data_IF_090199020350
#
_entry.id   IF_090199020350
#
_cell.length_a   1.000
_cell.length_b   1.000
_cell.length_c   1.000
_cell.angle_alpha   90.00
_cell.angle_beta   90.00
_cell.angle_gamma   90.00
#
_symmetry.space_group_name_H-M   'P 1'
#
loop_
_entity.id
_entity.type
_entity.pdbx_description
1 polymer ?
#
# COMPACT_ATOMS: atom_id res chain seq x y z
N UNK A 1 2.90 10.30 3.30
CA UNK A 1 2.80 9.73 5.58
C UNK A 1 4.25 9.46 5.46
N UNK A 2 4.27 8.29 4.42
CA UNK A 2 5.28 7.44 4.83
C UNK A 2 7.41 7.78 4.72
N UNK A 3 7.02 8.70 3.78
CA UNK A 3 8.22 9.45 3.64
C UNK A 3 9.11 8.81 2.92
N UNK A 4 8.46 7.50 1.72
CA UNK A 4 8.84 6.42 0.77
C UNK A 4 9.20 6.68 -0.57
N UNK A 5 9.48 6.44 -1.43
CA UNK A 5 10.16 7.02 -3.27
C UNK A 5 8.60 5.99 -3.42
N UNK A 6 8.92 7.36 -5.02
CA UNK A 6 7.81 6.89 -5.22
C UNK A 6 7.48 5.93 -6.16
N UNK A 7 8.81 5.20 -6.32
CA UNK A 7 8.52 3.76 -6.95
C UNK A 7 8.27 2.59 -5.76
N UNK A 8 8.67 3.30 -4.75
CA UNK A 8 8.07 2.17 -3.49
C UNK A 8 7.03 2.11 -3.15
N UNK A 9 6.27 3.16 -3.24
CA UNK A 9 5.10 3.52 -3.25
C UNK A 9 3.73 2.94 -4.05
N UNK A 10 4.30 3.11 -5.50
CA UNK A 10 3.70 2.66 -6.42
C UNK A 10 3.80 0.48 -6.37
N UNK A 11 4.57 0.37 -5.56
CA UNK A 11 5.09 -0.92 -5.77
C UNK A 11 3.65 -1.95 -4.54
N UNK A 12 3.96 -0.91 -3.15
CA UNK A 12 3.43 -1.22 -2.67
C UNK A 12 1.75 -1.36 -3.03
N UNK A 13 1.21 0.12 -3.37
CA UNK A 13 -0.18 -0.16 -4.23
C UNK A 13 -0.54 -1.20 -5.23
N UNK A 14 0.49 -1.44 -6.23
CA UNK A 14 0.39 -3.17 -6.59
C UNK A 14 -0.43 -4.46 -6.22
N UNK A 15 0.70 -4.43 -4.89
CA UNK A 15 0.48 -5.11 -4.24
C UNK A 15 -0.64 -5.15 -3.45
N UNK A 16 -0.96 -4.16 -2.55
CA UNK A 16 -2.45 -4.07 -1.92
C UNK A 16 -3.76 -4.30 -3.37
N UNK A 17 -3.14 -3.81 -4.06
CA UNK A 17 -4.44 -4.02 -5.12
C UNK A 17 -4.76 -5.33 -5.71
N UNK A 18 -3.81 -5.99 -6.19
CA UNK A 18 -3.41 -7.42 -6.54
C UNK A 18 -4.06 -8.63 -5.28
N UNK A 19 -4.36 -8.14 -4.05
CA UNK A 19 -4.69 -9.30 -3.06
C UNK A 19 -5.67 -8.86 -2.33
N UNK A 20 -6.38 -9.80 -2.60
CA UNK A 20 -7.87 -9.34 -1.72
C UNK A 20 -8.24 -9.39 -0.28
N UNK A 21 -7.02 -10.28 0.65
CA UNK A 21 -6.73 -10.47 1.73
C UNK A 21 -5.72 -9.38 2.67
N UNK A 22 -6.01 -8.64 3.53
CA UNK A 22 -5.80 -7.44 4.33
C UNK A 22 -3.93 -7.87 4.92
N UNK A 23 -4.21 -9.18 5.39
CA UNK A 23 -3.27 -10.08 6.01
C UNK A 23 -1.80 -10.21 5.36
N UNK A 24 -2.42 -10.44 3.82
CA UNK A 24 -1.74 -11.09 2.81
C UNK A 24 -1.17 -9.65 1.72
N UNK A 25 -2.07 -8.83 2.08
CA UNK A 25 -1.12 -7.08 1.78
C UNK A 25 -0.44 -6.69 2.69
N UNK A 26 -0.20 -6.30 3.73
CA UNK A 26 0.55 -6.04 4.78
C UNK A 26 1.81 -6.80 5.01
N UNK A 27 1.63 -8.19 4.82
CA UNK A 27 3.16 -9.03 4.89
C UNK A 27 4.42 -8.70 3.17
N UNK A 28 3.41 -8.57 2.55
CA UNK A 28 3.90 -8.76 1.01
C UNK A 28 4.55 -7.15 0.59
N UNK A 29 3.51 -6.18 1.32
CA UNK A 29 3.99 -4.76 1.56
C UNK A 29 5.42 -4.55 2.52
N UNK A 30 5.26 -6.00 3.42
CA UNK A 30 6.93 -5.86 4.11
C UNK A 30 8.32 -5.83 3.29
N UNK A 31 7.65 -6.75 2.59
CA UNK A 31 8.41 -7.03 2.12
C UNK A 31 9.19 -6.07 0.66
N UNK A 32 8.17 -4.97 0.58
CA UNK A 32 8.41 -3.56 -0.46
C UNK A 32 9.12 -2.59 -0.04
N UNK A 33 8.54 -2.48 1.70
CA UNK A 33 9.30 -1.49 2.24
C UNK A 33 10.47 -1.66 3.09
N UNK A 34 10.88 -3.13 3.01
CA UNK A 34 11.87 -3.40 3.81
C UNK A 34 11.99 -3.36 5.22
N UNK A 35 10.40 -3.57 5.61
CA UNK A 35 10.46 -4.00 7.49
C UNK A 35 9.28 -4.06 7.34
N UNK A 36 9.14 -4.93 8.62
CA UNK A 36 7.40 -4.93 9.08
C UNK A 36 7.14 -4.24 9.80
N UNK A 37 6.48 -3.28 10.03
CA UNK A 37 5.67 -2.56 10.96
C UNK A 37 5.25 -1.11 10.67
N UNK A 38 5.34 -0.90 9.22
CA UNK A 38 5.78 0.31 8.61
C UNK A 38 3.80 0.43 7.57
N UNK A 39 3.04 -0.61 7.77
CA UNK A 39 1.69 -0.26 6.73
C UNK A 39 1.00 -1.18 8.04
N UNK A 40 -0.07 -0.57 8.71
CA UNK A 40 -1.40 -1.20 9.27
C UNK A 40 -2.35 -1.81 7.87
N UNK A 41 -3.25 -2.68 8.80
CA UNK A 41 -4.63 -2.45 8.30
C UNK A 41 -5.57 -1.70 7.78
N UNK A 42 -5.38 -0.43 8.47
CA UNK A 42 -6.28 0.78 8.76
C UNK A 42 -5.46 1.05 7.39
N UNK A 43 -4.41 1.51 6.69
CA UNK A 43 -4.05 1.99 6.09
C UNK A 43 -3.99 1.40 4.54
N UNK A 44 -3.94 -0.31 4.65
CA UNK A 44 -4.32 -1.26 3.73
C UNK A 44 -5.98 -0.59 2.95
N UNK A 45 -6.58 -0.49 3.76
CA UNK A 45 -7.87 -0.38 3.73
C UNK A 45 -8.15 0.82 3.17
N UNK A 46 -7.71 2.25 3.80
CA UNK A 46 -7.49 3.49 2.88
C UNK A 46 -6.83 3.62 1.57
N UNK A 47 -5.72 3.05 1.56
CA UNK A 47 -5.45 2.56 0.35
C UNK A 47 -6.00 2.31 -0.52
N UNK A 48 -6.65 1.37 -0.42
CA UNK A 48 -7.87 0.56 -1.43
C UNK A 48 -8.90 1.41 -1.54
N UNK A 49 -9.60 2.23 -0.87
CA UNK A 49 -10.23 3.10 -0.74
C UNK A 49 -10.28 4.37 -2.14
N UNK A 50 -8.93 4.53 -1.00
CA UNK A 50 -8.31 6.05 -2.23
C UNK A 50 -8.35 5.44 -3.40
N UNK A 51 -7.36 4.32 -3.82
CA UNK A 51 -7.28 3.82 -5.32
C UNK A 51 -8.30 4.18 -5.96
N UNK A 52 -9.42 3.37 -5.26
CA UNK A 52 -10.82 2.76 -6.25
C UNK A 52 -11.31 4.16 -6.66
N UNK A 53 -11.38 5.24 -5.74
CA UNK A 53 -12.29 6.70 -6.13
C UNK A 53 -10.98 7.58 -6.69
N UNK A 54 -10.17 7.81 -6.14
CA UNK A 54 -9.02 8.93 -7.09
C UNK A 54 -8.04 8.30 -7.69
N UNK A 55 -7.74 7.33 -8.10
CA UNK A 55 -6.62 6.18 -9.27
C UNK A 55 -5.71 6.13 -8.48
N UNK A 56 -5.25 5.01 -8.70
CA UNK A 56 -3.87 4.50 -8.37
C UNK A 56 -2.92 5.30 -7.82
N UNK A 57 -2.50 6.61 -8.83
CA UNK A 57 -1.16 7.28 -8.74
C UNK A 57 -1.57 8.32 -7.35
N UNK A 58 -3.28 8.51 -7.42
CA UNK A 58 -3.35 9.42 -5.66
C UNK A 58 -3.05 8.44 -4.46
N UNK A 59 -3.37 7.39 -4.31
CA UNK A 59 -3.55 6.57 -3.23
C UNK A 59 -1.73 6.24 -2.88
N UNK A 60 -0.64 6.52 -4.15
CA UNK A 60 0.30 6.15 -3.82
C UNK A 60 1.46 7.51 -3.31
N UNK A 61 0.68 8.97 -3.70
CA UNK A 61 1.05 9.98 -3.18
C UNK A 61 0.43 10.08 -1.59
N UNK A 62 -0.72 9.57 -0.92
CA UNK A 62 -0.84 9.64 -0.07
C UNK A 62 -0.01 9.13 1.21
#
# INVERSE_FOLDING_TARGET
>A
MLKISERTAMGAMTVILATSDILTAISLCAAVLGGTGLITAGMVQTAKYLAKNKGKKYAAQW
#
